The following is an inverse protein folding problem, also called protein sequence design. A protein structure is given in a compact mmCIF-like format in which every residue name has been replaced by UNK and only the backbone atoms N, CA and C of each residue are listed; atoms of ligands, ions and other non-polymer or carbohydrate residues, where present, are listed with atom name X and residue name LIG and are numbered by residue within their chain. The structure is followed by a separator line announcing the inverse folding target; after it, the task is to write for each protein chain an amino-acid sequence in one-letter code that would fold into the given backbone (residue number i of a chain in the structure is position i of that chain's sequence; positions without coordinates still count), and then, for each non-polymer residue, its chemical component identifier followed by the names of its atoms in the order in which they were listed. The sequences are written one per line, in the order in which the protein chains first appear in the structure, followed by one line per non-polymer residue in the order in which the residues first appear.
data_IF_890775352700
#
_entry.id   IF_890775352700
#
_cell.length_a   1.000
_cell.length_b   1.000
_cell.length_c   1.000
_cell.angle_alpha   90.00
_cell.angle_beta   90.00
_cell.angle_gamma   90.00
#
_symmetry.space_group_name_H-M   'P 1'
#
loop_
_entity.id
_entity.type
_entity.pdbx_description
1 polymer ?
#
# COMPACT_ATOMS: atom_id res chain seq x y z
N UNK A 1 78.04 -10.40 12.60
CA UNK A 1 76.93 -9.15 11.77
C UNK A 1 75.43 -9.69 12.91
N UNK A 2 75.60 -8.77 13.70
CA UNK A 2 75.20 -7.36 13.69
C UNK A 2 73.60 -6.95 14.47
N UNK A 3 73.08 -7.52 15.63
CA UNK A 3 73.17 -6.37 16.45
C UNK A 3 71.99 -5.43 16.66
N UNK A 4 71.36 -5.50 17.87
CA UNK A 4 70.75 -4.86 18.50
C UNK A 4 69.48 -4.96 18.68
N UNK A 5 68.72 -5.12 20.06
CA UNK A 5 67.29 -5.00 20.97
C UNK A 5 67.06 -3.32 20.82
N UNK A 6 65.88 -3.14 21.13
CA UNK A 6 65.11 -1.81 22.15
C UNK A 6 64.02 -1.95 21.79
N UNK A 7 63.14 -2.70 22.84
CA UNK A 7 62.76 -1.78 23.73
C UNK A 7 61.10 -1.54 23.85
N UNK A 8 59.89 -1.56 24.27
CA UNK A 8 58.81 -1.03 24.77
C UNK A 8 58.50 -0.56 25.53
N UNK A 9 58.47 0.86 25.85
CA UNK A 9 58.09 1.37 27.14
C UNK A 9 56.82 1.53 27.62
N UNK A 10 56.55 1.39 28.71
CA UNK A 10 55.25 1.39 29.47
C UNK A 10 55.24 2.58 30.40
N UNK A 11 54.55 3.61 29.94
CA UNK A 11 54.08 4.65 31.86
C UNK A 11 52.46 5.12 30.86
N UNK A 12 51.83 5.63 31.60
CA UNK A 12 51.38 5.60 33.12
C UNK A 12 50.34 6.81 32.89
N UNK A 13 49.16 6.21 33.95
CA UNK A 13 48.34 6.91 34.88
C UNK A 13 48.59 8.27 34.56
N UNK A 14 47.03 9.20 34.45
CA UNK A 14 46.61 9.91 35.71
C UNK A 14 45.07 9.89 36.10
N UNK A 15 44.60 9.90 37.44
CA UNK A 15 43.85 10.52 37.92
C UNK A 15 44.11 12.09 38.25
N UNK A 16 42.38 12.72 38.26
CA UNK A 16 42.48 13.86 38.55
C UNK A 16 40.93 14.29 38.84
N UNK A 17 40.30 14.51 39.93
CA UNK A 17 39.50 14.87 40.62
C UNK A 17 39.65 16.29 40.83
N UNK A 18 39.14 17.47 40.65
CA UNK A 18 38.67 18.90 41.47
C UNK A 18 37.48 19.19 41.05
N UNK A 19 36.47 19.38 42.76
CA UNK A 19 35.80 19.67 42.77
C UNK A 19 35.54 21.35 42.53
N UNK A 20 34.73 22.27 41.99
CA UNK A 20 33.72 23.31 42.79
C UNK A 20 32.37 23.39 42.24
N UNK A 21 31.82 24.30 43.25
CA UNK A 21 30.51 24.54 43.56
C UNK A 21 30.12 25.91 43.19
N UNK A 22 28.72 26.10 43.20
CA UNK A 22 27.73 27.45 43.07
C UNK A 22 27.80 28.24 41.68
N UNK A 23 26.72 28.87 41.38
CA UNK A 23 25.95 29.98 41.28
C UNK A 23 26.35 31.00 39.96
N UNK A 24 25.83 30.92 38.73
CA UNK A 24 25.16 32.17 38.38
C UNK A 24 24.46 32.30 37.51
N UNK A 25 23.21 32.43 37.54
CA UNK A 25 22.19 31.97 36.31
C UNK A 25 22.78 32.12 34.84
N UNK A 26 22.23 31.44 33.61
CA UNK A 26 22.11 31.65 32.04
C UNK A 26 20.71 31.16 31.85
N UNK A 27 19.54 31.96 30.96
CA UNK A 27 18.21 31.37 30.70
C UNK A 27 19.06 30.55 29.08
N UNK A 28 18.63 29.70 29.47
CA UNK A 28 18.04 28.48 28.43
C UNK A 28 16.90 28.37 27.11
N UNK A 29 17.32 29.12 26.04
CA UNK A 29 16.21 29.16 24.86
C UNK A 29 16.36 27.89 24.37
N UNK A 30 15.27 27.09 24.04
CA UNK A 30 15.74 25.67 23.30
C UNK A 30 14.70 26.73 22.15
N UNK A 31 15.93 26.04 21.34
CA UNK A 31 15.41 26.38 19.84
C UNK A 31 14.85 25.02 19.59
N UNK A 32 13.31 25.24 18.98
CA UNK A 32 12.80 23.98 18.35
C UNK A 32 13.04 24.43 17.05
N UNK A 33 13.72 22.86 16.72
CA UNK A 33 14.26 22.69 14.96
C UNK A 33 12.83 22.59 14.54
N UNK A 34 12.50 23.35 13.61
CA UNK A 34 11.65 23.50 12.59
C UNK A 34 12.55 21.93 11.09
N UNK A 35 11.73 20.93 11.45
CA UNK A 35 11.77 20.01 9.97
C UNK A 35 11.04 20.47 8.78
N UNK A 36 12.20 21.13 7.95
CA UNK A 36 11.46 20.94 6.76
C UNK A 36 11.28 19.63 6.13
N UNK A 37 10.01 19.55 5.84
CA UNK A 37 9.67 18.24 4.37
C UNK A 37 10.24 19.18 3.26
N UNK A 38 11.35 18.79 2.75
CA UNK A 38 11.53 19.00 1.18
C UNK A 38 11.57 17.49 0.78
N UNK A 39 11.04 16.95 -0.25
CA UNK A 39 11.06 16.04 -1.33
C UNK A 39 10.37 15.44 -1.27
N UNK A 40 9.27 15.69 -2.13
CA UNK A 40 8.89 14.80 -3.59
C UNK A 40 8.35 16.25 -4.60
N UNK A 41 9.05 16.39 -5.80
CA UNK A 41 8.97 16.49 -7.09
C UNK A 41 9.63 16.01 -7.93
N UNK A 42 9.34 15.63 -8.51
CA UNK A 42 10.14 14.44 -9.32
C UNK A 42 9.51 15.37 -11.03
N UNK A 43 10.55 15.26 -11.80
CA UNK A 43 9.69 16.05 -12.96
C UNK A 43 8.93 15.53 -14.23
N UNK A 44 7.60 16.03 -14.04
CA UNK A 44 7.24 15.44 -16.01
C UNK A 44 7.06 16.16 -16.70
N UNK A 45 8.12 15.74 -17.16
CA UNK A 45 9.21 16.15 -19.06
C UNK A 45 8.14 16.25 -20.07
N UNK A 46 7.15 17.27 -19.93
CA UNK A 46 6.03 16.80 -21.26
C UNK A 46 6.34 17.71 -21.77
N UNK A 47 6.40 17.24 -22.92
CA UNK A 47 6.80 17.85 -24.45
C UNK A 47 5.71 18.52 -24.96
N UNK A 48 5.54 19.85 -24.97
CA UNK A 48 4.31 20.42 -25.82
C UNK A 48 4.91 20.69 -27.31
N UNK A 49 4.07 20.52 -28.11
CA UNK A 49 3.52 20.47 -29.48
C UNK A 49 2.33 21.15 -29.81
N UNK A 50 1.88 21.70 -29.96
CA UNK A 50 0.72 22.69 -30.52
C UNK A 50 -0.15 22.31 -31.98
N UNK A 51 -1.47 21.61 -31.84
CA UNK A 51 -1.97 21.52 -32.65
C UNK A 51 -3.65 21.82 -32.54
N UNK A 52 -4.20 23.24 -32.64
CA UNK A 52 -5.44 23.30 -33.65
C UNK A 52 -6.60 23.49 -32.95
N UNK A 53 -7.24 23.83 -32.43
CA UNK A 53 -8.79 24.60 -32.68
C UNK A 53 -9.68 23.39 -33.54
N UNK A 54 -10.43 22.73 -32.78
CA UNK A 54 -12.09 22.37 -33.16
C UNK A 54 -12.91 22.76 -32.17
N UNK A 55 -13.43 23.19 -33.17
CA UNK A 55 -14.77 23.91 -32.34
C UNK A 55 -16.04 23.04 -31.48
N UNK A 56 -16.00 23.28 -30.61
CA UNK A 56 -17.81 22.81 -29.84
C UNK A 56 -18.88 21.96 -30.74
N UNK A 57 -19.18 20.92 -30.18
CA UNK A 57 -20.18 20.64 -30.56
C UNK A 57 -21.04 19.75 -29.15
N UNK A 58 -21.74 20.46 -28.71
CA UNK A 58 -22.79 19.93 -27.37
C UNK A 58 -23.70 18.86 -28.05
N UNK A 59 -23.34 17.29 -27.47
CA UNK A 59 -24.27 16.54 -27.58
C UNK A 59 -25.57 16.44 -26.59
N UNK A 60 -26.69 16.78 -27.09
CA UNK A 60 -27.63 16.47 -26.54
C UNK A 60 -28.25 15.50 -26.01
N UNK A 61 -28.72 15.34 -24.35
CA UNK A 61 -28.93 13.80 -24.08
C UNK A 61 -30.11 13.55 -24.84
N UNK A 62 -30.29 12.32 -25.42
CA UNK A 62 -30.99 11.51 -25.85
C UNK A 62 -32.25 10.84 -25.12
N UNK A 63 -33.73 11.77 -25.05
CA UNK A 63 -34.59 11.49 -24.06
C UNK A 63 -35.39 10.14 -24.84
N UNK A 64 -35.57 8.82 -24.38
CA UNK A 64 -36.06 8.23 -25.27
C UNK A 64 -37.94 8.64 -24.78
N UNK A 65 -38.30 8.43 -26.11
CA UNK A 65 -39.56 8.67 -26.28
C UNK A 65 -40.44 7.66 -26.90
N UNK A 66 -41.37 7.03 -25.76
CA UNK A 66 -41.94 5.49 -25.80
C UNK A 66 -43.07 5.74 -27.26
N UNK A 67 -43.28 5.14 -28.12
CA UNK A 67 -44.17 5.50 -29.12
C UNK A 67 -45.57 5.05 -28.94
N UNK A 68 -46.74 5.70 -28.94
CA UNK A 68 -47.75 5.74 -29.07
C UNK A 68 -48.67 5.01 -29.74
N UNK A 69 -49.18 3.71 -29.11
CA UNK A 69 -50.06 2.41 -29.62
C UNK A 69 -51.47 3.01 -29.62
N UNK A 70 -51.91 2.59 -30.97
CA UNK A 70 -53.19 3.53 -31.70
C UNK A 70 -53.93 2.33 -30.99
N UNK A 71 -55.08 3.14 -30.54
CA UNK A 71 -56.26 2.27 -29.77
C UNK A 71 -57.31 1.43 -31.18
N UNK A 72 -57.26 0.34 -31.09
CA UNK A 72 -58.49 -0.14 -31.80
C UNK A 72 -59.31 -0.68 -31.28
N UNK A 73 -60.71 -0.20 -31.05
CA UNK A 73 -61.77 -0.43 -30.55
C UNK A 73 -62.29 -1.77 -30.89
N UNK A 74 -62.28 -2.63 -29.97
CA UNK A 74 -63.21 -4.00 -30.19
C UNK A 74 -63.72 -4.16 -28.79
N UNK A 75 -65.15 -4.05 -28.99
CA UNK A 75 -66.17 -4.59 -27.52
C UNK A 75 -66.04 -6.14 -27.80
N UNK A 76 -65.57 -6.64 -26.24
CA UNK A 76 -65.64 -7.69 -25.67
C UNK A 76 -64.89 -8.47 -25.13
N UNK A 77 -64.13 -7.80 -24.09
CA UNK A 77 -63.61 -8.75 -23.14
C UNK A 77 -64.10 -8.73 -21.69
N UNK A 78 -65.04 -7.98 -21.24
CA UNK A 78 -65.21 -7.87 -19.88
C UNK A 78 -66.42 -8.95 -19.27
N UNK A 79 -67.11 -9.52 -20.21
CA UNK A 79 -67.42 -10.91 -19.78
C UNK A 79 -66.71 -12.49 -19.38
N UNK A 80 -65.87 -12.23 -19.84
CA UNK A 80 -64.73 -13.04 -20.10
C UNK A 80 -64.23 -13.67 -18.80
N UNK A 81 -63.50 -11.93 -18.62
CA UNK A 81 -62.75 -11.20 -16.87
C UNK A 81 -63.17 -11.81 -15.78
N UNK A 82 -64.66 -10.82 -15.78
CA UNK A 82 -65.48 -11.29 -14.45
C UNK A 82 -65.87 -12.84 -13.97
N UNK A 83 -65.62 -13.64 -15.20
CA UNK A 83 -66.07 -15.08 -14.79
C UNK A 83 -64.85 -15.45 -14.52
N UNK A 84 -63.53 -15.31 -14.79
CA UNK A 84 -63.09 -15.61 -14.58
C UNK A 84 -61.79 -15.50 -12.77
N UNK A 85 -62.43 -13.98 -12.53
CA UNK A 85 -62.27 -13.62 -11.01
C UNK A 85 -63.20 -14.20 -10.04
N UNK A 86 -64.68 -14.49 -10.72
CA UNK A 86 -65.49 -15.23 -9.69
C UNK A 86 -65.45 -16.64 -9.57
N UNK A 87 -64.73 -17.35 -10.68
CA UNK A 87 -64.26 -18.98 -10.16
C UNK A 87 -63.25 -19.13 -9.49
N UNK A 88 -62.09 -18.18 -9.83
CA UNK A 88 -60.65 -18.10 -9.43
C UNK A 88 -61.05 -18.04 -7.64
N UNK A 89 -62.05 -17.15 -7.19
CA UNK A 89 -62.20 -16.65 -5.81
C UNK A 89 -62.86 -18.08 -4.97
N UNK A 90 -63.76 -18.43 -5.54
CA UNK A 90 -64.62 -19.59 -5.18
C UNK A 90 -63.15 -21.07 -4.67
N UNK A 91 -61.87 -21.16 -5.12
CA UNK A 91 -61.41 -22.05 -5.93
C UNK A 91 -60.03 -21.68 -4.86
N UNK A 92 -59.77 -20.53 -4.93
CA UNK A 92 -58.41 -19.57 -3.66
C UNK A 92 -58.92 -19.66 -2.36
N UNK A 93 -60.45 -19.33 -1.82
CA UNK A 93 -60.67 -19.77 -0.43
C UNK A 93 -60.38 -21.01 -0.23
N UNK A 94 -60.81 -22.40 -0.85
CA UNK A 94 -60.75 -23.69 -0.71
C UNK A 94 -59.43 -24.01 -0.55
N UNK A 95 -58.51 -23.67 -1.31
CA UNK A 95 -57.33 -24.09 -0.71
C UNK A 95 -56.21 -23.80 0.18
N UNK A 96 -56.54 -22.45 0.76
CA UNK A 96 -56.15 -21.38 1.91
C UNK A 96 -56.60 -22.08 3.04
N UNK A 97 -57.36 -22.66 2.91
CA UNK A 97 -58.23 -23.72 4.58
C UNK A 97 -57.88 -25.31 4.51
N UNK A 98 -56.79 -25.58 3.44
CA UNK A 98 -55.90 -26.74 3.47
C UNK A 98 -54.98 -27.01 3.88
N UNK A 99 -54.04 -25.80 4.08
CA UNK A 99 -52.27 -25.50 4.48
C UNK A 99 -52.01 -25.06 5.78
N UNK A 100 -52.54 -25.20 6.88
CA UNK A 100 -52.51 -25.15 8.02
C UNK A 100 -52.38 -26.73 8.63
N UNK A 101 -51.29 -27.09 8.25
CA UNK A 101 -50.79 -28.69 9.18
C UNK A 101 -50.41 -28.57 9.95
N UNK A 102 -50.12 -27.82 10.87
CA UNK A 102 -49.12 -27.35 12.18
C UNK A 102 -50.26 -27.75 12.95
N UNK A 103 -50.36 -28.59 13.67
CA UNK A 103 -51.14 -28.29 14.98
C UNK A 103 -51.11 -27.28 16.20
N UNK A 104 -52.09 -26.55 16.12
CA UNK A 104 -51.66 -25.34 17.06
C UNK A 104 -50.98 -24.77 18.50
N UNK A 105 -50.84 -25.76 19.14
CA UNK A 105 -49.50 -25.77 19.76
C UNK A 105 -48.29 -25.63 19.28
N UNK A 106 -47.98 -26.52 18.13
CA UNK A 106 -46.51 -26.35 17.22
C UNK A 106 -46.51 -25.36 16.48
N UNK A 107 -47.40 -24.84 15.99
CA UNK A 107 -47.42 -23.22 15.34
C UNK A 107 -47.06 -22.45 16.47
N UNK A 108 -47.67 -22.11 17.44
CA UNK A 108 -47.53 -21.21 19.00
C UNK A 108 -45.94 -21.54 19.24
N UNK A 109 -45.42 -22.46 19.36
CA UNK A 109 -43.76 -23.02 19.46
C UNK A 109 -42.80 -22.53 18.91
N UNK A 110 -43.49 -22.52 17.75
CA UNK A 110 -42.33 -22.22 16.35
C UNK A 110 -42.46 -20.47 16.61
N UNK A 111 -43.45 -19.67 16.49
CA UNK A 111 -43.95 -18.37 17.04
C UNK A 111 -42.75 -17.63 18.16
N UNK A 112 -42.75 -18.24 19.01
CA UNK A 112 -41.89 -18.33 20.13
C UNK A 112 -40.64 -18.25 20.05
N UNK A 113 -40.01 -19.41 18.99
CA UNK A 113 -38.60 -19.41 18.81
C UNK A 113 -38.61 -18.47 17.88
N UNK A 114 -38.99 -17.92 17.16
CA UNK A 114 -38.95 -16.63 15.99
C UNK A 114 -39.08 -15.87 16.77
N UNK A 115 -39.69 -14.98 17.86
CA UNK A 115 -39.82 -14.15 18.28
C UNK A 115 -38.28 -14.43 19.35
N UNK A 116 -37.91 -15.02 19.84
CA UNK A 116 -36.69 -15.02 20.72
C UNK A 116 -35.44 -14.94 19.85
N UNK A 117 -35.57 -15.17 18.56
CA UNK A 117 -34.78 -15.08 17.65
C UNK A 117 -34.45 -13.63 17.18
N UNK A 118 -35.99 -12.81 17.03
CA UNK A 118 -35.47 -11.27 16.51
C UNK A 118 -35.23 -10.63 17.54
N UNK A 119 -35.71 -11.01 18.65
CA UNK A 119 -35.13 -10.05 19.78
C UNK A 119 -33.88 -10.07 20.24
N UNK A 120 -33.10 -11.27 19.73
CA UNK A 120 -31.79 -11.92 19.86
C UNK A 120 -30.79 -10.92 18.46
N UNK A 121 -31.84 -10.30 17.43
CA UNK A 121 -30.97 -9.96 16.36
C UNK A 121 -31.22 -8.98 16.84
N UNK A 122 -32.84 -8.06 17.71
CA UNK A 122 -32.55 -6.80 17.71
C UNK A 122 -31.22 -6.67 18.51
N UNK A 123 -30.98 -7.22 19.71
CA UNK A 123 -29.86 -6.97 20.67
C UNK A 123 -28.47 -6.77 19.94
N UNK A 124 -28.40 -7.98 19.14
CA UNK A 124 -27.01 -7.80 17.98
C UNK A 124 -26.69 -6.19 17.07
N UNK A 125 -28.26 -6.10 16.74
CA UNK A 125 -28.22 -4.75 15.80
C UNK A 125 -28.30 -3.73 16.77
N UNK A 126 -28.79 -3.27 17.98
CA UNK A 126 -28.40 -2.53 18.88
C UNK A 126 -26.63 -2.21 19.60
N UNK A 127 -26.32 -3.62 19.72
CA UNK A 127 -24.88 -3.60 20.15
C UNK A 127 -24.07 -3.06 18.83
N UNK A 128 -24.52 -3.40 17.81
CA UNK A 128 -23.54 -2.57 16.42
C UNK A 128 -24.02 -1.29 16.48
N UNK A 129 -24.95 -1.02 16.21
CA UNK A 129 -25.53 0.44 16.36
C UNK A 129 -24.34 1.36 17.63
N UNK A 130 -24.39 0.86 18.48
CA UNK A 130 -23.50 1.77 19.70
C UNK A 130 -21.97 1.41 19.36
N UNK A 131 -21.73 0.41 18.84
CA UNK A 131 -19.96 0.56 18.37
C UNK A 131 -20.02 1.71 17.01
N UNK A 132 -21.03 1.63 15.92
CA UNK A 132 -20.95 2.82 14.94
C UNK A 132 -21.09 3.81 15.47
N UNK A 133 -21.91 4.19 16.53
CA UNK A 133 -21.84 6.30 16.97
C UNK A 133 -20.23 6.40 17.90
N UNK A 134 -19.86 4.79 18.35
CA UNK A 134 -18.61 5.38 19.13
C UNK A 134 -17.37 5.25 17.97
N UNK A 135 -17.51 4.85 16.93
CA UNK A 135 -16.44 4.90 15.85
C UNK A 135 -16.52 6.22 14.94
N UNK A 136 -17.54 6.69 14.84
CA UNK A 136 -18.12 7.95 14.14
C UNK A 136 -17.73 8.95 15.06
N UNK A 137 -17.84 9.25 16.15
CA UNK A 137 -17.56 10.33 17.65
C UNK A 137 -16.28 9.98 17.34
N UNK A 138 -15.35 8.83 16.88
CA UNK A 138 -13.52 8.69 16.85
C UNK A 138 -13.20 9.62 15.14
N UNK A 139 -14.07 9.41 14.60
CA UNK A 139 -13.93 10.15 13.20
C UNK A 139 -14.00 10.97 12.98
N UNK A 140 -15.00 11.60 13.68
CA UNK A 140 -15.61 13.43 13.57
C UNK A 140 -14.29 14.12 14.74
N UNK A 141 -13.78 13.43 16.15
CA UNK A 141 -13.03 13.70 16.57
C UNK A 141 -11.28 14.21 15.84
N UNK A 142 -11.21 12.90 15.14
CA UNK A 142 -10.00 13.29 13.86
C UNK A 142 -10.17 14.22 13.09
N UNK A 143 -11.32 14.38 12.45
CA UNK A 143 -11.13 15.37 11.17
C UNK A 143 -11.72 16.68 12.28
N UNK A 144 -11.64 17.06 12.92
CA UNK A 144 -11.45 18.12 13.77
C UNK A 144 -10.45 18.40 14.25
N UNK A 145 -9.40 17.69 14.92
CA UNK A 145 -7.65 18.06 14.79
C UNK A 145 -7.16 17.89 14.09
N UNK A 146 -7.69 17.00 12.66
CA UNK A 146 -7.21 17.56 11.31
C UNK A 146 -7.45 18.88 10.85
N UNK A 147 -8.57 19.50 11.35
CA UNK A 147 -8.65 20.71 10.97
C UNK A 147 -7.94 21.65 11.51
N UNK A 148 -7.92 21.49 12.47
CA UNK A 148 -6.97 22.60 13.49
C UNK A 148 -5.68 22.57 13.53
N UNK A 149 -4.93 21.67 12.90
CA UNK A 149 -3.64 21.39 12.18
C UNK A 149 -3.17 22.21 10.67
N UNK A 150 -4.43 22.07 10.23
CA UNK A 150 -4.46 22.67 8.62
C UNK A 150 -4.69 24.27 9.02
N UNK A 151 -5.31 24.56 10.14
CA UNK A 151 -5.45 25.98 10.32
C UNK A 151 -3.99 26.65 11.00
N UNK A 152 -3.71 25.97 12.01
CA UNK A 152 -2.37 26.39 12.30
C UNK A 152 -0.97 26.02 11.90
N UNK A 153 -1.08 25.50 10.56
CA UNK A 153 0.16 25.35 9.47
C UNK A 153 -0.24 26.64 8.62
N UNK A 154 -1.58 26.87 8.44
CA UNK A 154 -1.84 27.44 7.45
C UNK A 154 -1.42 29.61 8.21
N UNK A 155 -1.58 29.53 9.20
CA UNK A 155 -1.32 30.74 10.51
C UNK A 155 0.53 30.96 10.00
N UNK A 156 1.11 29.57 9.91
CA UNK A 156 2.61 29.39 10.48
C UNK A 156 3.48 30.07 8.95
N UNK A 157 2.57 29.45 7.75
CA UNK A 157 2.64 29.93 6.22
C UNK A 157 2.39 31.01 6.36
N UNK A 158 1.44 31.95 7.01
CA UNK A 158 0.61 32.92 6.39
C UNK A 158 1.87 34.12 7.39
N UNK A 159 2.24 33.33 8.46
CA UNK A 159 3.74 34.30 9.02
C UNK A 159 4.75 34.20 8.87
N UNK A 160 5.22 33.34 7.98
CA UNK A 160 6.73 32.88 7.02
C UNK A 160 6.79 33.67 6.02
N UNK A 161 5.72 34.31 5.12
CA UNK A 161 5.25 35.10 4.16
C UNK A 161 5.43 36.82 4.80
N UNK A 162 5.14 36.82 5.24
CA UNK A 162 5.08 38.22 6.29
C UNK A 162 6.66 38.29 6.08
N UNK A 163 6.86 37.85 6.97
CA UNK A 163 8.52 38.00 7.52
C UNK A 163 9.54 38.31 6.43
N UNK A 164 8.95 37.66 5.11
CA UNK A 164 9.64 36.71 3.98
C UNK A 164 9.34 38.41 3.53
N UNK A 165 8.32 38.88 3.38
CA UNK A 165 8.11 40.24 2.06
C UNK A 165 8.33 41.61 2.92
N UNK A 166 8.44 41.30 4.68
CA UNK A 166 9.27 42.30 5.12
C UNK A 166 10.86 42.05 4.68
N UNK A 167 11.35 41.30 4.73
CA UNK A 167 12.27 40.95 3.97
C UNK A 167 13.10 41.16 3.33
N UNK A 168 11.94 41.02 2.17
CA UNK A 168 12.30 41.88 0.69
C UNK A 168 12.12 43.27 0.62
N UNK A 169 10.90 43.71 1.24
CA UNK A 169 10.82 45.55 1.35
C UNK A 169 12.20 46.04 1.97
N UNK A 170 12.81 45.38 2.91
CA UNK A 170 13.97 46.15 3.49
C UNK A 170 15.12 45.84 2.47
N UNK A 171 15.24 45.11 2.03
CA UNK A 171 16.57 44.71 1.01
C UNK A 171 16.37 45.62 -0.29
N UNK A 172 14.75 46.01 -0.78
CA UNK A 172 15.38 47.06 -1.62
C UNK A 172 15.47 48.50 -0.72
N UNK A 173 14.81 48.63 -0.18
CA UNK A 173 14.99 49.94 0.86
C UNK A 173 16.20 50.31 0.93
N UNK A 174 17.30 49.00 1.42
CA UNK A 174 18.38 49.00 1.34
C UNK A 174 19.35 49.08 -0.30
N UNK A 175 18.92 48.36 -1.02
CA UNK A 175 19.46 48.74 -2.49
C UNK A 175 19.28 50.23 -3.39
N UNK A 176 18.08 50.73 -2.79
CA UNK A 176 17.48 52.10 -3.51
C UNK A 176 18.56 52.86 -2.97
N UNK A 177 18.95 52.85 -1.23
CA UNK A 177 19.52 53.37 -0.44
C UNK A 177 21.10 53.73 -0.93
N UNK A 178 21.28 52.47 -1.55
CA UNK A 178 23.00 52.51 -2.16
C UNK A 178 22.83 52.97 -3.01
N UNK A 179 21.75 52.78 -4.30
CA UNK A 179 21.91 53.49 -5.29
C UNK A 179 21.72 54.92 -5.35
N UNK A 180 21.50 55.47 -4.20
CA UNK A 180 21.40 56.89 -4.08
C UNK A 180 22.96 57.55 -3.67
N UNK A 181 23.47 56.71 -2.35
CA UNK A 181 24.98 57.09 -2.20
C UNK A 181 25.61 56.68 -3.11
N UNK A 182 25.72 55.86 -3.99
CA UNK A 182 26.38 55.83 -5.35
C UNK A 182 26.43 56.95 -6.33
N UNK A 183 25.04 57.08 -6.72
CA UNK A 183 24.68 58.21 -7.78
C UNK A 183 25.14 59.51 -6.96
N UNK A 184 25.00 59.70 -5.79
CA UNK A 184 26.10 61.04 -4.83
C UNK A 184 27.05 61.02 -5.17
N UNK A 185 27.66 59.69 -4.72
CA UNK A 185 29.50 60.09 -4.86
C UNK A 185 29.83 59.89 -6.30
N UNK A 186 29.17 59.58 -7.14
CA UNK A 186 29.35 59.87 -8.65
C UNK A 186 29.31 61.61 -9.28
N UNK A 187 28.04 62.40 -8.48
CA UNK A 187 27.89 63.58 -9.24
C UNK A 187 29.68 63.97 -8.10
N UNK A 188 29.68 63.75 -6.76
CA UNK A 188 30.83 64.37 -6.44
C UNK A 188 32.25 64.27 -6.95
N UNK A 189 32.34 62.99 -7.49
CA UNK A 189 33.60 62.36 -8.35
C UNK A 189 33.82 63.08 -9.36
N UNK A 190 32.81 63.16 -10.09
CA UNK A 190 32.54 64.17 -11.43
C UNK A 190 33.30 65.66 -11.30
N UNK A 191 32.98 65.69 -9.97
CA UNK A 191 33.58 67.43 -9.79
C UNK A 191 35.15 67.40 -8.95
N UNK A 192 35.85 65.96 -9.17
CA UNK A 192 36.68 65.92 -7.88
C UNK A 192 37.82 65.54 -9.56
N UNK A 193 38.08 65.17 -10.56
CA UNK A 193 39.23 64.25 -11.52
C UNK A 193 40.11 65.53 -11.27
N UNK A 194 41.10 65.28 -10.40
CA UNK A 194 42.40 65.95 -10.40
C UNK A 194 43.46 65.71 -9.28
N UNK A 195 43.50 64.68 -8.49
CA UNK A 195 44.32 64.38 -7.25
C UNK A 195 44.43 62.57 -7.95
N UNK A 196 45.98 62.34 -8.53
CA UNK A 196 47.30 61.65 -7.94
C UNK A 196 46.31 60.51 -7.99
N UNK A 197 46.96 59.17 -8.75
CA UNK A 197 47.41 57.83 -8.56
C UNK A 197 48.24 57.59 -8.20
N UNK A 198 48.66 57.59 -6.86
CA UNK A 198 49.65 56.87 -6.18
C UNK A 198 49.54 56.53 -4.70
N UNK A 199 48.79 55.23 -4.53
CA UNK A 199 47.98 54.77 -3.49
C UNK A 199 46.95 53.77 -3.28
N UNK A 200 46.71 53.72 -4.47
CA UNK A 200 45.38 52.60 -4.91
C UNK A 200 45.79 50.98 -4.96
N UNK A 201 46.91 51.04 -5.03
CA UNK A 201 47.43 49.48 -5.58
C UNK A 201 47.50 48.56 -4.33
N UNK A 202 47.77 48.78 -2.74
CA UNK A 202 47.08 47.96 -1.33
C UNK A 202 45.97 47.50 -1.03
N UNK A 203 44.89 48.52 -0.87
CA UNK A 203 44.32 48.51 -0.76
C UNK A 203 43.32 47.34 -1.29
N UNK A 204 43.51 47.38 -3.19
CA UNK A 204 42.70 46.33 -3.82
C UNK A 204 43.16 45.56 -3.77
N UNK A 205 44.48 45.33 -3.20
CA UNK A 205 45.33 43.54 -3.03
C UNK A 205 44.56 43.14 -2.03
N UNK A 206 44.12 43.74 -1.00
CA UNK A 206 43.49 43.49 0.16
C UNK A 206 41.91 42.98 0.19
N UNK A 207 41.10 43.75 -0.59
CA UNK A 207 39.74 43.38 -1.26
C UNK A 207 40.10 42.11 -2.38
N UNK A 208 40.73 41.97 -2.98
CA UNK A 208 40.90 40.80 -3.32
C UNK A 208 41.33 39.74 -3.02
N UNK A 209 41.75 39.76 -1.87
CA UNK A 209 42.66 38.54 -0.74
C UNK A 209 41.40 37.85 -0.23
N UNK A 210 40.74 39.15 0.32
CA UNK A 210 39.45 38.95 1.53
C UNK A 210 38.31 38.49 0.37
N UNK A 211 37.96 38.59 -0.60
CA UNK A 211 36.83 37.98 -1.76
C UNK A 211 37.94 36.54 -2.12
N UNK A 212 38.72 35.89 -1.92
CA UNK A 212 39.36 34.63 -2.03
C UNK A 212 39.06 34.20 -1.14
N UNK A 213 39.49 34.70 0.26
CA UNK A 213 38.88 33.57 1.79
C UNK A 213 37.62 33.28 1.58
N UNK A 214 36.79 34.28 1.71
CA UNK A 214 35.28 34.25 1.34
C UNK A 214 34.77 33.02 1.03
N UNK A 215 35.54 32.84 -0.46
CA UNK A 215 35.06 31.98 -0.92
C UNK A 215 35.56 30.67 -1.27
N UNK A 216 36.74 30.69 -0.65
CA UNK A 216 37.64 29.49 0.47
C UNK A 216 36.44 28.78 1.18
N UNK A 217 36.20 29.97 2.31
CA UNK A 217 35.22 29.82 3.68
C UNK A 217 33.65 29.49 3.40
N UNK A 218 33.07 29.50 2.27
CA UNK A 218 31.39 29.54 1.24
C UNK A 218 32.11 28.22 0.75
N UNK A 219 32.93 28.03 0.17
CA UNK A 219 33.49 26.69 -0.40
C UNK A 219 33.56 25.47 0.69
N UNK A 220 34.37 25.74 1.68
CA UNK A 220 34.21 24.64 3.04
C UNK A 220 32.86 24.52 3.37
N UNK A 221 32.65 25.56 3.87
CA UNK A 221 31.12 25.57 4.06
C UNK A 221 30.45 24.95 3.41
N UNK A 222 30.05 24.48 1.91
CA UNK A 222 29.55 24.15 1.13
C UNK A 222 29.72 22.47 1.37
N UNK A 223 31.29 22.11 1.31
CA UNK A 223 31.44 20.49 1.14
C UNK A 223 31.28 20.04 2.63
N UNK A 224 31.33 20.80 3.99
CA UNK A 224 30.89 20.22 4.96
C UNK A 224 29.81 19.98 5.15
N UNK A 225 28.20 21.06 4.42
CA UNK A 225 27.35 20.38 4.56
C UNK A 225 26.64 19.47 3.99
N UNK A 226 27.64 19.18 2.58
CA UNK A 226 27.55 18.08 1.94
C UNK A 226 27.44 16.88 2.27
N UNK A 227 28.83 16.54 3.04
CA UNK A 227 29.32 15.85 3.57
C UNK A 227 28.34 15.41 5.15
N UNK A 228 28.08 16.29 6.02
CA UNK A 228 27.57 16.31 6.99
C UNK A 228 25.69 15.27 6.15
N UNK A 229 25.24 16.08 4.87
CA UNK A 229 23.87 15.51 4.46
C UNK A 229 24.41 13.85 4.31
N UNK A 230 25.74 13.52 3.68
CA UNK A 230 26.13 11.90 3.24
C UNK A 230 26.19 11.36 4.93
N UNK A 231 27.18 11.93 5.49
CA UNK A 231 26.97 11.04 6.72
C UNK A 231 25.06 10.59 7.46
N UNK A 232 24.59 11.83 7.64
CA UNK A 232 23.12 11.84 7.82
C UNK A 232 22.19 10.81 7.42
N UNK A 233 21.92 11.03 5.98
CA UNK A 233 21.60 9.59 5.00
C UNK A 233 22.05 8.04 5.33
N UNK A 234 23.82 8.02 5.58
CA UNK A 234 23.98 6.75 6.15
C UNK A 234 23.64 6.12 7.46
N UNK A 235 23.13 7.17 8.41
CA UNK A 235 23.28 7.04 9.78
C UNK A 235 21.34 6.51 9.40
N UNK A 236 20.60 7.09 8.97
CA UNK A 236 19.38 6.69 8.65
C UNK A 236 19.15 5.55 7.97
N UNK A 237 19.88 5.29 6.99
CA UNK A 237 20.24 4.17 6.22
C UNK A 237 20.28 2.80 7.11
N UNK A 238 21.52 3.01 8.10
CA UNK A 238 21.93 2.13 8.97
C UNK A 238 20.97 1.74 10.15
N UNK A 239 20.42 3.09 10.35
CA UNK A 239 19.14 2.61 11.52
C UNK A 239 18.01 1.92 11.03
N UNK A 240 17.07 2.08 9.89
CA UNK A 240 16.31 1.43 8.45
C UNK A 240 16.58 -0.09 8.69
N UNK A 241 17.57 -0.07 8.18
CA UNK A 241 18.61 -1.94 8.13
C UNK A 241 18.27 -2.59 9.24
N UNK A 242 18.60 -1.73 10.54
CA UNK A 242 19.19 -1.95 11.95
C UNK A 242 17.18 -2.47 12.71
N UNK A 243 16.03 -2.12 12.18
CA UNK A 243 14.84 -1.58 12.59
C UNK A 243 14.41 -3.25 11.37
N UNK A 244 14.57 -3.21 9.98
CA UNK A 244 14.10 -4.67 9.03
C UNK A 244 15.03 -5.66 9.79
N UNK A 245 16.34 -5.82 10.16
CA UNK A 245 16.59 -6.84 10.86
C UNK A 245 15.88 -7.35 12.16
N UNK A 246 15.21 -6.73 12.28
CA UNK A 246 14.43 -7.03 13.62
C UNK A 246 13.21 -7.74 13.04
N UNK A 247 12.70 -8.06 12.14
CA UNK A 247 11.59 -8.28 11.43
C UNK A 247 11.13 -9.97 11.57
N UNK A 248 10.44 -10.71 11.75
CA UNK A 248 10.52 -12.07 12.11
C UNK A 248 9.25 -12.66 11.51
N UNK A 249 9.65 -13.84 11.07
CA UNK A 249 8.07 -14.82 10.48
C UNK A 249 8.19 -15.63 11.53
N UNK A 250 7.18 -15.98 11.97
CA UNK A 250 5.93 -16.88 13.05
C UNK A 250 5.29 -18.01 12.26
N UNK A 251 5.46 -18.85 12.86
CA UNK A 251 3.88 -19.61 12.38
C UNK A 251 4.33 -20.24 11.11
N UNK A 252 5.31 -19.99 10.15
CA UNK A 252 5.21 -20.82 8.99
C UNK A 252 4.64 -21.67 8.77
N UNK A 253 3.59 -22.17 8.42
CA UNK A 253 2.97 -23.30 8.39
C UNK A 253 2.33 -23.42 6.26
N UNK A 254 2.76 -24.89 6.32
CA UNK A 254 1.88 -25.19 5.05
C UNK A 254 0.60 -25.93 4.97
N UNK A 255 -0.23 -25.02 3.64
CA UNK A 255 -1.44 -25.41 3.73
C UNK A 255 -1.75 -27.09 3.47
N UNK A 256 -2.96 -27.24 4.23
CA UNK A 256 -3.17 -28.93 4.22
C UNK A 256 -3.77 -29.22 2.54
N UNK A 257 -3.91 -28.38 1.96
CA UNK A 257 -4.22 -28.57 0.40
C UNK A 257 -3.19 -28.12 -0.74
N UNK A 258 -2.55 -28.94 -1.74
CA UNK A 258 -2.06 -28.80 -2.82
C UNK A 258 -3.20 -27.66 -3.67
N UNK A 259 -2.44 -27.11 -4.05
CA UNK A 259 -3.16 -26.06 -5.32
C UNK A 259 -2.52 -26.40 -6.58
N UNK A 260 -1.77 -27.36 -7.35
CA UNK A 260 -1.40 -27.79 -8.20
C UNK A 260 -0.16 -28.77 -8.35
N UNK A 261 -0.11 -29.33 -9.00
CA UNK A 261 1.28 -30.59 -9.03
C UNK A 261 2.50 -29.97 -8.76
N UNK A 262 3.06 -30.07 -7.26
CA UNK A 262 4.25 -29.53 -7.20
C UNK A 262 3.87 -28.47 -6.46
N UNK A 263 2.93 -27.95 -6.42
CA UNK A 263 2.40 -26.73 -5.50
C UNK A 263 1.75 -26.46 -4.59
N UNK A 264 2.37 -25.48 -3.43
CA UNK A 264 1.38 -25.34 -1.89
C UNK A 264 1.56 -24.33 -1.51
N UNK A 265 0.21 -24.12 -1.15
CA UNK A 265 0.67 -22.49 0.06
C UNK A 265 1.51 -22.51 1.16
N UNK A 266 2.21 -21.49 1.05
CA UNK A 266 2.79 -21.44 2.88
C UNK A 266 1.59 -20.07 3.46
N UNK A 267 1.69 -19.86 4.79
CA UNK A 267 1.45 -18.27 5.37
C UNK A 267 2.36 -18.21 6.45
N UNK A 268 2.31 -17.29 6.96
CA UNK A 268 3.31 -16.92 7.99
C UNK A 268 2.87 -15.88 8.80
N UNK A 269 2.93 -15.58 9.60
CA UNK A 269 3.01 -14.43 10.65
C UNK A 269 3.95 -13.75 10.63
N UNK A 270 4.04 -12.38 10.45
CA UNK A 270 5.29 -11.12 10.73
C UNK A 270 5.15 -10.10 11.92
N UNK A 271 6.50 -10.62 12.56
CA UNK A 271 6.30 -10.32 14.42
C UNK A 271 8.00 -9.21 14.16
N UNK A 272 7.61 -8.07 15.28
CA UNK A 272 8.32 -7.45 15.73
C UNK A 272 8.78 -5.79 15.04
N UNK A 273 7.58 -5.71 14.45
CA UNK A 273 7.30 -4.38 13.50
C UNK A 273 7.47 -3.28 14.99
N UNK A 274 8.16 -2.49 14.63
CA UNK A 274 7.95 -1.18 15.73
C UNK A 274 6.20 -0.69 15.24
N UNK A 275 5.33 0.26 16.02
CA UNK A 275 4.72 0.61 15.75
C UNK A 275 4.39 1.65 14.65
N UNK A 276 5.39 2.58 14.46
CA UNK A 276 5.65 3.93 13.21
C UNK A 276 5.71 3.22 11.91
N UNK A 277 6.08 1.79 11.76
CA UNK A 277 6.55 0.79 10.46
C UNK A 277 5.04 0.65 10.26
N UNK A 278 5.04 0.55 8.73
CA UNK A 278 3.63 0.26 8.16
C UNK A 278 3.94 -1.83 8.14
N UNK A 279 3.06 -2.54 8.63
CA UNK A 279 3.35 -3.66 8.70
C UNK A 279 3.06 -4.88 7.49
N UNK A 280 1.97 -3.91 6.60
CA UNK A 280 1.57 -4.56 5.14
C UNK A 280 3.52 -4.49 4.24
N UNK A 281 3.79 -3.51 4.33
CA UNK A 281 5.18 -2.94 4.23
C UNK A 281 6.27 -3.86 4.36
N UNK A 282 6.63 -3.93 5.88
CA UNK A 282 7.09 -4.73 6.37
C UNK A 282 7.13 -6.50 5.71
N UNK A 283 6.08 -6.97 5.76
CA UNK A 283 6.23 -7.99 4.71
C UNK A 283 6.24 -7.84 3.26
N UNK A 284 6.17 -7.19 2.53
CA UNK A 284 6.45 -7.54 1.31
C UNK A 284 7.83 -7.23 1.17
N UNK A 285 8.52 -6.90 2.20
CA UNK A 285 9.82 -6.48 2.26
C UNK A 285 10.71 -7.43 3.09
N UNK A 286 10.31 -8.24 3.54
CA UNK A 286 10.76 -8.86 4.60
C UNK A 286 10.86 -10.95 3.64
N UNK A 287 12.41 -10.97 3.83
CA UNK A 287 13.08 -12.32 3.21
C UNK A 287 12.26 -13.47 4.27
N UNK A 288 12.00 -14.67 3.37
CA UNK A 288 11.28 -15.95 4.26
C UNK A 288 12.23 -17.18 3.66
N UNK A 289 12.58 -18.46 4.32
CA UNK A 289 13.13 -19.36 3.99
C UNK A 289 12.77 -20.68 4.24
N UNK A 290 12.33 -21.47 2.91
CA UNK A 290 11.13 -22.58 2.64
C UNK A 290 12.23 -23.80 2.00
N UNK A 291 12.18 -24.47 2.55
CA UNK A 291 12.76 -25.80 2.01
C UNK A 291 14.30 -25.41 1.88
N UNK A 292 14.65 -24.41 2.64
CA UNK A 292 16.17 -23.91 2.69
C UNK A 292 16.46 -23.48 1.32
N UNK A 293 15.57 -22.65 0.28
CA UNK A 293 15.21 -21.75 -0.23
C UNK A 293 15.13 -20.22 0.35
N UNK A 294 16.08 -19.07 0.20
CA UNK A 294 15.60 -17.84 0.37
C UNK A 294 14.80 -17.49 -0.37
N UNK A 295 13.18 -16.87 -0.08
CA UNK A 295 12.37 -16.01 -0.64
C UNK A 295 12.27 -14.82 -0.42
N UNK A 296 12.43 -14.25 -1.74
CA UNK A 296 12.75 -12.55 -1.07
C UNK A 296 11.49 -11.83 -0.85
N UNK A 297 10.21 -12.22 -1.19
CA UNK A 297 8.57 -11.93 -0.96
C UNK A 297 8.30 -12.34 -0.57
N UNK A 298 6.74 -11.81 -0.45
CA UNK A 298 5.52 -13.06 -0.74
C UNK A 298 5.16 -12.41 -1.96
N UNK A 299 4.03 -13.22 -2.28
CA UNK A 299 3.31 -13.04 -3.57
C UNK A 299 1.97 -12.30 -2.98
N UNK A 300 1.79 -12.26 -1.90
CA UNK A 300 1.39 -11.02 -1.36
C UNK A 300 0.56 -11.16 0.45
N UNK A 301 0.73 -10.27 0.49
CA UNK A 301 0.60 -9.81 2.28
C UNK A 301 -1.04 -9.68 2.66
N UNK A 302 -1.81 -10.07 3.75
CA UNK A 302 -3.19 -10.05 4.24
C UNK A 302 -2.60 -9.25 5.68
N UNK A 303 -3.83 -8.23 5.58
CA UNK A 303 -3.51 -7.58 6.87
C UNK A 303 -5.07 -8.34 7.65
N UNK A 304 -4.78 -9.51 8.79
CA UNK A 304 -6.28 -9.85 9.12
C UNK A 304 -6.46 -8.63 11.24
N UNK A 305 -5.91 -7.51 10.90
CA UNK A 305 -6.32 -6.70 12.26
C UNK A 305 -5.77 -6.87 13.13
N UNK A 306 -6.25 -7.28 13.95
CA UNK A 306 -5.63 -7.62 15.53
C UNK A 306 -4.58 -8.56 15.93
N UNK A 307 -5.33 -9.84 14.63
CA UNK A 307 -4.62 -10.96 14.65
C UNK A 307 -3.51 -10.46 13.67
N UNK A 308 -2.69 -9.29 13.58
CA UNK A 308 -1.60 -8.91 12.01
C UNK A 308 -1.54 -9.11 11.21
N UNK A 309 -0.41 -9.18 10.31
CA UNK A 309 -0.44 -8.90 8.82
C UNK A 309 0.80 -10.87 8.88
N UNK A 310 -0.42 -11.04 7.55
CA UNK A 310 0.35 -12.77 7.16
C UNK A 310 0.72 -12.54 5.71
N UNK A 311 1.85 -13.09 5.27
CA UNK A 311 2.73 -13.38 4.05
C UNK A 311 2.15 -14.73 3.38
N UNK A 312 1.84 -15.03 2.44
CA UNK A 312 1.23 -15.83 1.27
C UNK A 312 2.62 -15.96 0.57
N UNK A 313 2.82 -17.12 0.43
CA UNK A 313 3.81 -17.91 -0.71
C UNK A 313 3.68 -18.95 -1.43
N UNK A 314 2.98 -19.00 -2.69
CA UNK A 314 3.07 -20.40 -3.22
C UNK A 314 4.23 -21.29 -3.61
N UNK A 315 4.64 -22.03 -3.52
CA UNK A 315 5.71 -22.79 -3.18
C UNK A 315 6.02 -23.84 -4.27
N UNK A 316 6.26 -23.95 -5.75
CA UNK A 316 6.09 -24.59 -6.67
C UNK A 316 7.74 -25.59 -7.02
N UNK A 317 8.19 -25.44 -5.71
CA UNK A 317 9.61 -26.55 -5.52
C UNK A 317 9.27 -27.37 -4.37
N UNK A 318 10.26 -28.96 -4.44
CA UNK A 318 10.37 -29.39 -3.32
C UNK A 318 9.12 -29.66 -2.58
N UNK A 319 7.98 -30.20 -2.91
CA UNK A 319 6.63 -30.31 -2.60
C UNK A 319 6.15 -31.86 -2.96
N UNK A 320 6.71 -32.46 -2.60
CA UNK A 320 7.38 -34.18 -3.23
C UNK A 320 5.31 -34.89 -2.67
N UNK A 321 4.55 -34.05 -1.87
CA UNK A 321 3.26 -34.96 -0.90
C UNK A 321 2.49 -34.19 -2.12
N UNK A 322 3.02 -33.22 -3.00
CA UNK A 322 1.94 -32.39 -3.82
C UNK A 322 2.47 -33.16 -5.59
N UNK A 323 2.90 -34.20 -5.55
CA UNK A 323 3.12 -34.54 -6.86
C UNK A 323 2.46 -35.60 -7.29
N UNK A 324 1.59 -35.48 -8.00
CA UNK A 324 0.53 -36.11 -8.74
C UNK A 324 1.13 -36.95 -10.17
N UNK A 325 0.61 -37.94 -10.09
CA UNK A 325 1.22 -38.45 -10.99
C UNK A 325 0.26 -39.84 -12.17
N UNK A 326 0.21 -40.28 -13.55
CA UNK A 326 -0.99 -40.71 -14.06
C UNK A 326 -0.40 -42.28 -13.78
N UNK A 327 -1.56 -43.59 -13.54
CA UNK A 327 -1.41 -44.80 -13.21
C UNK A 327 -2.13 -45.42 -13.98
N UNK A 328 -2.15 -46.78 -14.16
CA UNK A 328 -3.17 -47.78 -14.83
C UNK A 328 -3.63 -47.26 -16.33
N UNK A 329 -2.91 -46.78 -17.39
CA UNK A 329 -3.51 -46.18 -18.98
C UNK A 329 -4.43 -47.14 -19.30
N UNK A 330 -5.29 -47.20 -19.73
CA UNK A 330 -6.70 -47.97 -20.05
C UNK A 330 -7.00 -47.02 -21.51
N UNK A 331 -6.48 -48.07 -22.68
CA UNK A 331 -6.67 -47.99 -24.10
C UNK A 331 -8.27 -47.96 -24.46
N UNK A 332 -8.97 -46.59 -24.40
CA UNK A 332 -10.81 -47.11 -25.10
C UNK A 332 -10.72 -47.12 -26.69
N UNK A 333 -9.84 -47.21 -27.25
CA UNK A 333 -9.71 -46.80 -28.52
C UNK A 333 -9.75 -46.07 -29.63
N UNK A 334 -10.54 -45.91 -30.40
CA UNK A 334 -10.42 -44.63 -31.42
C UNK A 334 -11.94 -44.14 -31.23
N UNK A 335 -12.00 -42.31 -30.83
CA UNK A 335 -13.03 -41.55 -30.66
C UNK A 335 -14.26 -41.84 -31.39
N UNK A 336 -13.84 -41.92 -32.43
CA UNK A 336 -14.84 -41.84 -33.51
C UNK A 336 -13.87 -42.48 -35.04
N UNK A 337 -14.98 -43.30 -36.22
CA UNK A 337 -14.41 -43.98 -37.27
C UNK A 337 -13.82 -42.95 -38.26
N UNK A 338 -12.64 -42.65 -38.54
CA UNK A 338 -12.01 -41.95 -39.36
C UNK A 338 -11.21 -40.80 -38.71
N UNK A 339 -11.70 -40.53 -37.10
CA UNK A 339 -10.78 -39.27 -36.61
C UNK A 339 -9.04 -39.51 -36.88
N UNK A 340 -8.55 -40.20 -36.49
CA UNK A 340 -6.70 -40.81 -36.26
C UNK A 340 -6.66 -40.26 -34.85
N UNK A 341 -7.87 -40.29 -33.66
CA UNK A 341 -7.87 -39.69 -32.49
C UNK A 341 -8.45 -41.42 -31.51
N UNK A 342 -7.31 -41.55 -30.39
CA UNK A 342 -7.38 -42.32 -29.94
C UNK A 342 -7.47 -41.94 -28.46
N UNK A 343 -8.51 -42.27 -27.36
CA UNK A 343 -8.71 -42.17 -26.29
C UNK A 343 -8.28 -42.98 -25.35
N UNK A 344 -7.39 -42.41 -24.62
CA UNK A 344 -6.56 -43.34 -23.62
C UNK A 344 -6.99 -42.50 -21.92
N UNK A 345 -7.19 -43.28 -21.24
CA UNK A 345 -7.60 -42.64 -19.75
C UNK A 345 -6.67 -43.36 -18.58
N UNK A 346 -6.53 -42.81 -17.87
CA UNK A 346 -5.05 -43.01 -16.45
C UNK A 346 -6.32 -42.86 -15.23
N UNK A 347 -5.85 -43.28 -14.38
CA UNK A 347 -6.11 -42.90 -12.74
C UNK A 347 -4.99 -41.56 -12.43
N UNK A 348 -5.78 -40.49 -11.64
CA UNK A 348 -4.44 -39.73 -10.98
C UNK A 348 -4.73 -40.41 -9.58
N UNK A 349 -3.23 -40.53 -9.24
CA UNK A 349 -2.77 -41.22 -7.86
C UNK A 349 -2.04 -39.75 -7.48
N UNK A 350 -2.09 -40.38 -5.96
CA UNK A 350 -1.41 -39.31 -4.73
C UNK A 350 -1.99 -37.91 -4.67
N UNK A 351 -3.41 -38.19 -4.92
CA UNK A 351 -4.12 -36.94 -4.60
C UNK A 351 -4.67 -37.01 -3.28
N UNK A 352 -4.80 -36.07 -2.89
CA UNK A 352 -5.30 -35.79 -1.36
C UNK A 352 -7.11 -35.43 -1.16
N UNK A 353 -7.66 -35.60 -0.22
CA UNK A 353 -8.94 -35.53 0.02
C UNK A 353 -9.21 -34.41 -0.14
N UNK A 354 -8.75 -32.96 0.38
CA UNK A 354 -8.55 -31.61 0.37
C UNK A 354 -8.36 -30.78 -0.83
N UNK A 355 -7.70 -31.62 -2.05
CA UNK A 355 -7.10 -30.90 -2.86
C UNK A 355 -7.84 -30.56 -4.19
N UNK A 356 -7.50 -29.75 -5.08
CA UNK A 356 -8.52 -29.28 -6.30
C UNK A 356 -8.15 -30.06 -7.16
N UNK A 357 -8.63 -31.66 -7.38
CA UNK A 357 -8.54 -32.41 -8.21
C UNK A 357 -8.47 -32.00 -9.85
N UNK A 358 -8.87 -30.93 -9.96
CA UNK A 358 -9.15 -30.73 -11.16
C UNK A 358 -7.69 -29.94 -11.78
N UNK A 359 -7.46 -28.41 -10.42
CA UNK A 359 -6.19 -28.19 -11.22
C UNK A 359 -4.84 -29.26 -10.92
N UNK A 360 -4.90 -30.53 -9.96
CA UNK A 360 -4.21 -31.35 -10.37
C UNK A 360 -3.51 -32.18 -11.38
N UNK A 361 -5.26 -32.59 -11.39
CA UNK A 361 -5.01 -33.36 -13.04
C UNK A 361 -4.85 -32.83 -14.21
N UNK A 362 -5.05 -31.27 -14.07
CA UNK A 362 -4.87 -30.43 -15.45
C UNK A 362 -3.01 -29.92 -15.55
N UNK A 363 -2.56 -29.85 -14.62
CA UNK A 363 -1.01 -29.81 -14.36
C UNK A 363 -0.43 -30.98 -14.26
N UNK A 364 -0.66 -31.99 -14.21
CA UNK A 364 0.07 -33.51 -13.88
C UNK A 364 0.43 -34.11 -15.29
N UNK A 365 1.62 -34.04 -15.82
CA UNK A 365 2.28 -34.51 -16.77
C UNK A 365 2.05 -35.93 -16.86
N UNK A 366 1.88 -36.80 -18.24
CA UNK A 366 1.65 -38.49 -18.48
C UNK A 366 2.98 -38.45 -19.37
N UNK A 367 2.95 -39.54 -18.97
CA UNK A 367 4.38 -40.16 -19.69
C UNK A 367 3.81 -41.43 -20.05
N UNK A 368 3.55 -41.84 -21.65
CA UNK A 368 2.52 -42.93 -22.17
C UNK A 368 3.54 -43.53 -23.49
N UNK A 369 3.86 -45.09 -23.23
CA UNK A 369 4.57 -45.22 -24.60
C UNK A 369 5.88 -44.27 -24.77
N UNK A 370 6.39 -43.95 -24.15
CA UNK A 370 7.80 -43.12 -24.34
C UNK A 370 7.50 -41.38 -24.92
N UNK A 371 5.90 -41.12 -25.34
CA UNK A 371 5.91 -39.85 -25.27
C UNK A 371 5.35 -39.38 -24.05
N UNK A 372 5.98 -38.06 -24.39
CA UNK A 372 5.75 -36.96 -22.80
C UNK A 372 4.02 -36.24 -23.20
N UNK A 373 3.32 -36.11 -22.54
CA UNK A 373 2.28 -34.89 -22.53
C UNK A 373 2.67 -33.99 -21.01
N UNK A 374 2.74 -32.71 -21.58
CA UNK A 374 2.53 -31.53 -20.60
C UNK A 374 1.27 -31.82 -19.29
N UNK A 375 0.29 -31.79 -20.24
CA UNK A 375 -1.24 -31.68 -19.41
C UNK A 375 -1.71 -33.40 -19.94
N UNK A 376 -3.00 -33.82 -19.53
CA UNK A 376 -4.18 -34.36 -20.34
C UNK A 376 -5.60 -33.55 -20.42
N UNK A 377 -5.74 -34.00 -21.68
CA UNK A 377 -6.77 -32.69 -22.86
C UNK A 377 -8.18 -33.12 -22.26
N UNK A 378 -8.21 -33.81 -21.16
CA UNK A 378 -9.74 -33.66 -20.49
C UNK A 378 -9.56 -34.08 -19.18
N UNK A 379 -10.57 -34.02 -18.16
CA UNK A 379 -9.95 -34.20 -16.35
C UNK A 379 -11.53 -34.14 -16.15
N UNK A 380 -11.98 -35.53 -15.75
CA UNK A 380 -13.60 -35.95 -15.04
C UNK A 380 -13.35 -36.81 -13.64
N UNK A 381 -14.16 -36.40 -13.11
CA UNK A 381 -14.13 -36.80 -11.79
C UNK A 381 -15.17 -38.01 -11.46
N UNK A 382 -14.59 -39.14 -10.84
CA UNK A 382 -15.36 -40.63 -11.72
C UNK A 382 -15.82 -41.12 -9.88
N UNK A 383 -15.78 -40.16 -8.94
CA UNK A 383 -16.27 -40.87 -7.42
C UNK A 383 -17.50 -40.04 -7.39
N UNK A 384 -18.04 -39.68 -8.08
CA UNK A 384 -19.49 -39.27 -8.00
C UNK A 384 -20.47 -40.04 -8.88
N UNK A 385 -19.97 -41.10 -9.21
CA UNK A 385 -20.87 -42.11 -9.76
C UNK A 385 -20.79 -43.41 -9.08
N UNK A 386 -20.45 -43.68 -8.46
CA UNK A 386 -20.40 -45.00 -7.15
C UNK A 386 -21.47 -45.11 -6.01
N UNK A 387 -21.98 -43.71 -5.83
CA UNK A 387 -23.18 -43.42 -4.64
C UNK A 387 -24.55 -43.51 -5.33
N UNK A 388 -24.85 -43.65 -6.81
CA UNK A 388 -26.04 -43.47 -7.31
C UNK A 388 -25.88 -45.38 -8.07
N UNK A 389 -25.33 -45.84 -7.93
CA UNK A 389 -25.87 -47.73 -8.59
C UNK A 389 -26.11 -48.47 -7.33
#
# INVERSE_FOLDING_TARGET
MGSRSTAMLARGSYSGLIKTTRDAGTVRITNTGFQELSGCTKQAKLHLRPWASAHRRATPLLSQHVPATRKTNFPGPLVVTLLLIFTGWGTISEWRSREDALDPPTRDRMRRELDEEIRGHEKIREAFNRELVEHDMIRVGWEDECQEMREAFGREVAEQQRVRLGWENECQEMREAFGREVAEQQREGDGGARSSPRGVGDERQEIIAMRDQLERDRSKWAQDRADEKREDARRKKEEEDRVRAGFSWDGLKADDRCLRRGARQYTAQIFNVPREYDPVQACAETSVEIHGQRIRSPDHCEDRGCSGVFGHWTIDFSEPTCVTYFDNFKDQGCTSPGSGLRRIESHLENLQANDDWRAMCSTTPADFRRLHFDSPEMCENWVRFLSLA
#
